data_IF_220007504165
#
_entry.id   IF_220007504165
#
_cell.length_a   1.000
_cell.length_b   1.000
_cell.length_c   1.000
_cell.angle_alpha   90.00
_cell.angle_beta   90.00
_cell.angle_gamma   90.00
#
_symmetry.space_group_name_H-M   'P 1'
#
loop_
_entity.id
_entity.type
_entity.pdbx_description
1 polymer ?
#
# COMPACT_ATOMS: atom_id res chain seq x y z
N UNK A 1 -28.84 27.86 -14.66
CA UNK A 1 -29.30 26.78 -13.48
C UNK A 1 -29.27 25.88 -15.29
N UNK A 2 -28.78 24.32 -14.85
CA UNK A 2 -28.41 23.30 -15.63
C UNK A 2 -30.27 22.74 -16.06
N UNK A 3 -31.11 22.96 -17.13
CA UNK A 3 -32.19 22.31 -17.70
C UNK A 3 -32.12 20.81 -17.73
N UNK A 4 -33.15 20.63 -16.51
CA UNK A 4 -33.76 19.15 -16.37
C UNK A 4 -33.38 18.11 -14.71
N UNK A 5 -31.79 18.51 -14.22
CA UNK A 5 -31.25 18.03 -13.44
C UNK A 5 -30.21 19.00 -12.73
N UNK A 6 -30.49 19.29 -11.34
CA UNK A 6 -29.82 19.89 -10.71
C UNK A 6 -28.44 19.31 -10.11
N UNK A 7 -27.74 20.48 -10.28
CA UNK A 7 -26.23 20.64 -9.58
C UNK A 7 -25.95 19.07 -8.32
N UNK A 8 -27.23 19.66 -7.63
CA UNK A 8 -27.04 18.83 -6.30
C UNK A 8 -27.38 17.27 -6.17
N UNK A 9 -28.85 16.82 -7.24
CA UNK A 9 -28.87 15.89 -7.51
C UNK A 9 -27.92 14.99 -8.33
N UNK A 10 -26.96 15.69 -9.41
CA UNK A 10 -25.67 15.24 -9.76
C UNK A 10 -24.81 15.27 -9.20
N UNK A 11 -24.45 15.94 -8.13
CA UNK A 11 -23.40 15.50 -7.26
C UNK A 11 -23.79 14.22 -6.62
N UNK A 12 -25.32 13.74 -5.68
CA UNK A 12 -25.30 12.90 -4.79
C UNK A 12 -25.70 11.44 -6.45
N UNK A 13 -25.63 11.73 -7.33
CA UNK A 13 -25.46 10.25 -8.68
C UNK A 13 -23.82 9.84 -8.55
N UNK A 14 -22.81 11.39 -8.57
CA UNK A 14 -21.60 11.05 -8.24
C UNK A 14 -21.10 10.18 -7.38
N UNK A 15 -21.44 10.78 -5.79
CA UNK A 15 -21.10 9.90 -4.73
C UNK A 15 -21.77 8.56 -4.66
N UNK A 16 -22.75 7.96 -5.22
CA UNK A 16 -23.38 6.61 -5.12
C UNK A 16 -22.78 6.00 -5.93
N UNK A 17 -21.62 5.94 -6.93
CA UNK A 17 -20.74 5.09 -7.46
C UNK A 17 -19.31 4.99 -7.03
N UNK A 18 -18.97 3.95 -6.54
CA UNK A 18 -17.96 3.66 -5.48
C UNK A 18 -16.66 4.29 -6.33
N UNK A 19 -16.70 4.22 -8.19
CA UNK A 19 -15.30 4.85 -8.58
C UNK A 19 -15.07 6.06 -8.49
N UNK A 20 -16.63 6.86 -8.56
CA UNK A 20 -16.55 8.29 -8.40
C UNK A 20 -16.94 9.14 -6.99
N UNK A 21 -16.82 8.28 -5.98
CA UNK A 21 -17.15 8.66 -4.73
C UNK A 21 -16.41 9.59 -3.96
N UNK A 22 -14.90 9.64 -4.22
CA UNK A 22 -14.24 10.47 -3.64
C UNK A 22 -13.93 11.73 -4.57
N UNK A 23 -14.75 12.23 -5.71
CA UNK A 23 -14.17 12.95 -6.58
C UNK A 23 -14.48 14.40 -5.93
N UNK A 24 -13.82 15.44 -6.12
CA UNK A 24 -14.08 17.03 -5.58
C UNK A 24 -14.94 17.20 -6.47
N UNK A 25 -16.17 17.88 -5.97
CA UNK A 25 -16.96 18.94 -6.57
C UNK A 25 -17.03 19.67 -5.56
N UNK A 26 -16.94 20.96 -7.20
CA UNK A 26 -16.99 22.49 -6.94
C UNK A 26 -18.20 22.95 -7.72
N UNK A 27 -19.15 23.75 -6.79
CA UNK A 27 -20.67 24.42 -7.47
C UNK A 27 -20.27 25.48 -7.64
N UNK A 28 -20.82 25.65 -9.10
CA UNK A 28 -20.69 27.37 -9.55
C UNK A 28 -22.36 28.12 -9.34
N UNK A 29 -22.78 28.48 -8.46
CA UNK A 29 -23.59 29.42 -7.49
C UNK A 29 -23.53 30.72 -8.54
N UNK A 30 -25.24 31.21 -8.32
CA UNK A 30 -25.36 32.62 -8.78
C UNK A 30 -25.55 33.67 -7.06
N UNK A 31 -25.54 34.66 -7.30
CA UNK A 31 -25.96 35.31 -5.87
C UNK A 31 -26.50 35.24 -4.49
N UNK A 32 -27.75 34.22 -5.19
CA UNK A 32 -29.11 34.43 -4.40
C UNK A 32 -29.74 33.05 -4.19
N UNK A 33 -29.09 32.00 -3.52
CA UNK A 33 -29.58 31.15 -3.23
C UNK A 33 -29.30 30.49 -2.16
N UNK A 34 -29.69 31.12 -0.84
CA UNK A 34 -30.04 30.77 0.76
C UNK A 34 -28.81 29.85 1.51
N UNK A 35 -28.27 30.00 2.34
CA UNK A 35 -27.32 29.11 3.31
C UNK A 35 -27.71 28.09 3.34
N UNK A 36 -29.02 27.79 3.48
CA UNK A 36 -29.68 26.46 3.60
C UNK A 36 -29.66 25.41 2.80
N UNK A 37 -29.39 25.90 1.36
CA UNK A 37 -28.78 25.05 0.46
C UNK A 37 -27.05 24.52 0.41
N UNK A 38 -26.40 25.59 0.54
CA UNK A 38 -25.16 25.50 0.95
C UNK A 38 -24.54 23.89 2.14
N UNK A 39 -25.48 24.60 3.13
CA UNK A 39 -25.39 23.02 4.13
C UNK A 39 -26.06 21.98 3.80
N UNK A 40 -26.66 21.68 2.92
CA UNK A 40 -27.39 20.46 2.35
C UNK A 40 -26.02 19.76 1.44
N UNK A 41 -25.90 20.84 0.13
CA UNK A 41 -24.44 20.21 -0.49
C UNK A 41 -23.39 19.73 0.36
N UNK A 42 -22.92 20.35 1.19
CA UNK A 42 -21.82 19.92 2.29
C UNK A 42 -22.11 18.31 2.99
N UNK A 43 -23.59 18.66 3.05
CA UNK A 43 -23.83 17.17 4.10
C UNK A 43 -24.15 16.13 2.59
N UNK A 44 -23.90 16.51 1.06
CA UNK A 44 -23.82 16.12 0.17
C UNK A 44 -22.52 15.05 -0.59
N UNK A 45 -21.64 16.00 0.22
CA UNK A 45 -19.81 16.09 0.05
C UNK A 45 -19.80 16.85 -1.11
N UNK A 46 -20.17 18.09 -0.73
CA UNK A 46 -19.50 19.05 -1.87
C UNK A 46 -18.25 19.58 -0.78
N UNK A 47 -17.20 19.52 -1.85
CA UNK A 47 -15.85 20.82 -0.98
C UNK A 47 -15.65 22.08 -1.05
N UNK A 48 -16.27 22.61 -1.81
CA UNK A 48 -16.18 23.99 -2.07
C UNK A 48 -17.15 25.07 -3.00
N UNK A 49 -18.05 25.97 -3.33
CA UNK A 49 -18.54 26.95 -3.44
C UNK A 49 -17.97 27.76 -4.60
N UNK A 50 -18.12 28.33 -5.67
CA UNK A 50 -17.78 29.43 -6.53
C UNK A 50 -18.61 30.45 -6.80
N UNK A 51 -18.85 32.20 -6.39
CA UNK A 51 -19.87 32.69 -7.33
C UNK A 51 -19.76 33.00 -8.32
N UNK A 52 -20.91 32.98 -9.79
CA UNK A 52 -20.74 33.63 -10.70
C UNK A 52 -20.71 35.09 -10.70
N UNK A 53 -20.17 36.12 -11.60
CA UNK A 53 -19.07 35.75 -12.23
C UNK A 53 -18.07 35.23 -11.33
N UNK A 54 -17.01 33.90 -11.44
CA UNK A 54 -15.84 33.89 -11.19
C UNK A 54 -14.22 34.34 -11.70
N UNK A 55 -13.64 34.69 -11.25
CA UNK A 55 -12.22 34.62 -11.09
C UNK A 55 -11.85 33.62 -11.84
N UNK A 56 -11.66 33.19 -13.22
CA UNK A 56 -11.07 32.20 -13.64
C UNK A 56 -8.96 31.70 -12.98
N UNK A 57 -9.04 32.30 -12.77
CA UNK A 57 -7.35 32.71 -11.74
C UNK A 57 -7.67 31.98 -10.45
N UNK A 58 -8.93 32.29 -9.82
CA UNK A 58 -9.12 31.91 -8.17
C UNK A 58 -9.41 30.37 -8.38
N UNK A 59 -10.93 30.39 -9.97
CA UNK A 59 -11.35 28.84 -9.97
C UNK A 59 -9.71 27.66 -10.31
N UNK A 60 -8.65 27.89 -10.86
CA UNK A 60 -7.44 27.35 -11.15
C UNK A 60 -6.93 26.98 -9.84
N UNK A 61 -6.43 27.91 -8.90
CA UNK A 61 -6.15 27.67 -8.12
C UNK A 61 -6.49 26.61 -6.90
N UNK A 62 -7.69 26.99 -6.96
CA UNK A 62 -8.90 25.36 -6.34
C UNK A 62 -8.49 24.46 -6.58
N UNK A 63 -8.83 24.09 -8.50
CA UNK A 63 -9.08 23.21 -8.89
C UNK A 63 -7.18 22.31 -8.76
N UNK A 64 -5.84 23.38 -8.81
CA UNK A 64 -4.86 23.09 -8.65
C UNK A 64 -4.90 21.97 -7.33
N UNK A 65 -5.28 22.92 -6.00
CA UNK A 65 -5.28 21.87 -4.77
C UNK A 65 -5.93 20.80 -4.65
N UNK A 66 -7.14 20.61 -5.27
CA UNK A 66 -7.68 19.39 -5.01
C UNK A 66 -6.55 18.53 -5.84
N UNK A 67 -6.62 18.64 -7.14
CA UNK A 67 -5.41 17.64 -8.10
C UNK A 67 -4.20 17.38 -6.85
N UNK A 68 -3.18 18.51 -6.54
CA UNK A 68 -2.33 18.12 -5.91
C UNK A 68 -2.94 17.31 -4.26
N UNK A 69 -3.94 17.34 -3.99
CA UNK A 69 -3.59 16.28 -2.54
C UNK A 69 -4.76 15.35 -3.14
N UNK A 70 -4.91 15.08 -4.26
CA UNK A 70 -5.45 13.81 -4.79
C UNK A 70 -3.93 12.86 -5.15
N UNK A 71 -3.00 13.32 -6.19
CA UNK A 71 -1.83 12.73 -6.39
C UNK A 71 -0.77 12.62 -5.00
N UNK A 72 -0.85 13.38 -3.84
CA UNK A 72 -0.58 12.96 -3.01
C UNK A 72 -1.07 11.82 -1.93
N UNK A 73 -2.36 11.97 -2.03
CA UNK A 73 -2.79 10.54 -1.42
C UNK A 73 -2.88 9.24 -2.72
N UNK A 74 -2.90 9.38 -3.95
CA UNK A 74 -2.59 7.98 -4.68
C UNK A 74 -0.66 7.86 -4.28
N UNK A 75 0.38 9.12 -4.43
CA UNK A 75 1.41 8.88 -3.80
C UNK A 75 1.64 7.95 -2.26
N UNK A 76 0.78 8.02 -1.53
CA UNK A 76 0.73 7.47 -0.41
C UNK A 76 0.51 6.08 -0.59
N UNK A 77 -0.28 6.17 -0.62
CA UNK A 77 -1.07 4.58 -0.94
C UNK A 77 -0.29 3.72 -2.27
N UNK A 78 0.48 4.38 -3.02
CA UNK A 78 1.42 3.58 -3.81
C UNK A 78 2.96 2.71 -2.81
N UNK A 79 2.77 4.33 -1.77
CA UNK A 79 4.08 3.66 -1.06
C UNK A 79 4.17 2.88 0.43
N UNK A 80 2.68 2.80 0.72
CA UNK A 80 1.86 1.63 1.71
C UNK A 80 2.16 0.50 0.48
N UNK A 81 1.25 0.33 -0.17
CA UNK A 81 1.45 -1.01 -1.03
C UNK A 81 2.85 -1.42 -1.23
N UNK A 82 3.60 -0.85 -1.64
CA UNK A 82 5.05 -1.19 -1.95
C UNK A 82 5.77 -1.33 -0.78
N UNK A 83 6.03 -0.90 0.98
CA UNK A 83 6.38 -1.10 1.75
C UNK A 83 5.64 -2.75 2.75
N UNK A 84 4.42 -2.90 2.35
CA UNK A 84 3.17 -3.66 2.51
C UNK A 84 4.20 -5.14 1.85
N UNK A 85 4.52 -5.06 0.21
CA UNK A 85 4.82 -6.38 -0.71
C UNK A 85 6.52 -6.48 0.14
N UNK A 86 7.22 -4.91 0.48
CA UNK A 86 8.49 -5.81 1.13
C UNK A 86 8.38 -6.09 2.27
N UNK A 87 7.70 -6.24 2.84
CA UNK A 87 7.66 -6.63 4.47
C UNK A 87 7.35 -7.93 4.40
N UNK A 88 5.91 -8.33 3.38
CA UNK A 88 6.44 -9.87 3.11
C UNK A 88 7.25 -10.52 2.50
N UNK A 89 7.62 -9.86 1.68
CA UNK A 89 9.03 -10.88 1.09
C UNK A 89 10.33 -11.23 2.09
N UNK A 90 10.52 -10.46 3.36
CA UNK A 90 10.90 -10.05 4.15
C UNK A 90 11.10 -11.47 5.07
N UNK A 91 9.37 -11.33 5.61
CA UNK A 91 9.02 -12.24 6.36
C UNK A 91 9.10 -13.78 5.67
N UNK A 92 8.90 -13.28 4.45
CA UNK A 92 9.38 -14.93 3.65
C UNK A 92 10.53 -15.64 3.81
N UNK A 93 11.38 -14.69 3.32
CA UNK A 93 12.37 -15.10 3.44
C UNK A 93 13.25 -15.25 4.45
N UNK A 94 13.07 -15.06 5.51
CA UNK A 94 12.73 -15.32 7.24
C UNK A 94 12.39 -16.37 7.27
N UNK A 95 11.46 -17.06 7.32
CA UNK A 95 10.96 -18.38 7.08
C UNK A 95 11.58 -19.34 6.26
N UNK A 96 11.92 -19.06 5.47
CA UNK A 96 12.71 -20.00 4.22
C UNK A 96 14.06 -20.06 5.14
N UNK A 97 14.63 -19.46 5.20
CA UNK A 97 16.52 -19.42 5.88
C UNK A 97 15.87 -20.13 7.26
N UNK A 98 14.89 -20.46 7.97
CA UNK A 98 14.91 -20.75 9.02
C UNK A 98 14.35 -22.33 8.94
N UNK A 99 13.77 -22.73 7.79
CA UNK A 99 13.45 -24.39 7.77
C UNK A 99 14.59 -24.93 7.19
N UNK A 100 15.33 -24.14 6.34
CA UNK A 100 16.66 -24.64 5.75
C UNK A 100 17.54 -24.72 6.78
N UNK A 101 17.98 -23.96 7.84
CA UNK A 101 18.43 -23.95 8.83
C UNK A 101 18.35 -25.03 9.78
N UNK A 102 17.21 -25.21 9.82
CA UNK A 102 16.15 -26.95 10.59
C UNK A 102 16.73 -28.18 9.84
N UNK A 103 16.50 -28.19 8.65
CA UNK A 103 16.82 -29.14 7.71
C UNK A 103 18.32 -29.79 7.95
N UNK A 104 19.14 -28.55 7.73
CA UNK A 104 20.56 -28.76 7.78
C UNK A 104 20.90 -29.68 9.03
N UNK A 105 20.22 -28.90 10.28
CA UNK A 105 20.60 -29.72 11.83
C UNK A 105 19.92 -30.93 11.82
N UNK A 106 18.75 -30.87 11.29
CA UNK A 106 18.08 -32.57 10.97
C UNK A 106 18.82 -33.64 10.15
N UNK A 107 20.03 -33.27 9.09
CA UNK A 107 20.80 -33.98 8.36
C UNK A 107 22.00 -33.96 9.61
N UNK A 108 22.52 -33.36 9.87
CA UNK A 108 24.06 -33.50 10.82
C UNK A 108 23.18 -34.53 11.59
N UNK A 109 22.59 -34.38 12.92
CA UNK A 109 22.64 -34.95 13.75
C UNK A 109 22.25 -36.75 13.34
N UNK A 110 21.43 -36.69 12.34
CA UNK A 110 20.96 -37.60 11.58
C UNK A 110 22.45 -38.68 10.66
N UNK A 111 23.34 -37.98 10.94
CA UNK A 111 24.72 -38.05 10.14
C UNK A 111 25.79 -38.58 11.49
N UNK A 112 25.27 -37.96 12.77
CA UNK A 112 26.15 -37.89 14.20
C UNK A 112 25.78 -39.75 14.58
N UNK A 113 24.71 -39.66 14.40
CA UNK A 113 23.81 -41.03 14.75
C UNK A 113 24.34 -42.06 14.46
N UNK A 114 24.72 -41.64 12.90
CA UNK A 114 24.72 -43.19 12.15
C UNK A 114 25.87 -43.37 12.53
N UNK A 115 27.03 -42.68 12.86
CA UNK A 115 28.75 -42.44 12.81
C UNK A 115 28.83 -43.21 14.37
N UNK A 116 27.98 -43.02 15.13
CA UNK A 116 27.80 -43.22 16.71
C UNK A 116 27.48 -44.91 16.64
N UNK A 117 26.46 -45.25 15.62
CA UNK A 117 25.64 -46.46 15.13
C UNK A 117 26.57 -47.52 14.59
N UNK A 118 27.70 -47.14 13.93
CA UNK A 118 28.69 -47.89 13.75
C UNK A 118 29.59 -48.79 14.26
N UNK A 119 28.93 -50.15 14.23
CA UNK A 119 30.27 -50.76 15.04
C UNK A 119 31.55 -50.45 14.76
N UNK A 120 32.37 -49.95 15.75
CA UNK A 120 34.24 -49.59 15.20
C UNK A 120 34.67 -49.95 13.87
N UNK A 121 35.46 -49.87 13.37
CA UNK A 121 36.05 -49.97 12.28
C UNK A 121 36.33 -49.19 11.53
N UNK A 122 37.45 -48.15 11.71
CA UNK A 122 39.06 -48.38 10.35
C UNK A 122 40.45 -48.01 12.08
N UNK A 123 41.63 -49.20 11.62
CA UNK A 123 42.61 -48.97 11.83
C UNK A 123 43.20 -47.88 11.25
N UNK A 124 43.80 -47.12 11.90
CA UNK A 124 45.05 -46.32 11.69
C UNK A 124 46.53 -46.79 11.72
N UNK A 125 46.85 -47.90 11.04
CA UNK A 125 48.26 -48.48 10.93
C UNK A 125 49.69 -47.06 11.20
N UNK A 126 50.06 -46.88 12.06
CA UNK A 126 51.41 -45.88 12.96
C UNK A 126 52.10 -45.61 11.16
N UNK A 127 52.14 -44.66 11.10
CA UNK A 127 53.32 -44.34 9.82
C UNK A 127 54.47 -45.00 10.69
N UNK A 128 55.73 -45.48 10.44
CA UNK A 128 56.52 -45.83 11.00
C UNK A 128 57.47 -44.54 9.74
N UNK A 129 58.34 -43.60 10.61
CA UNK A 129 58.77 -42.46 9.77
C UNK A 129 60.35 -43.29 9.13
N UNK A 130 60.19 -43.43 7.54
CA UNK A 130 61.33 -44.10 7.20
C UNK A 130 63.28 -43.70 7.36
N UNK A 131 63.18 -42.59 8.24
CA UNK A 131 64.52 -41.95 8.33
C UNK A 131 64.29 -41.62 10.14
N UNK A 132 64.89 -42.28 10.49
CA UNK A 132 65.56 -42.12 12.00
C UNK A 132 66.70 -42.21 12.20
N UNK A 133 67.42 -41.72 11.56
CA UNK A 133 69.19 -41.48 11.97
C UNK A 133 69.30 -40.34 12.01
#
# INVERSE_FOLDING_TARGET
LMPGLDGYETASLIRRRERSNNTPIIFLTAINKEEAHMLRGYDAGAVDYLFKPFDPVMLRSKVMVFVDLYEKTREIERNAAREQLLLERALKATSDKLDAERALRHSEARQETILASLPICFHARAAQAPYAA
#
